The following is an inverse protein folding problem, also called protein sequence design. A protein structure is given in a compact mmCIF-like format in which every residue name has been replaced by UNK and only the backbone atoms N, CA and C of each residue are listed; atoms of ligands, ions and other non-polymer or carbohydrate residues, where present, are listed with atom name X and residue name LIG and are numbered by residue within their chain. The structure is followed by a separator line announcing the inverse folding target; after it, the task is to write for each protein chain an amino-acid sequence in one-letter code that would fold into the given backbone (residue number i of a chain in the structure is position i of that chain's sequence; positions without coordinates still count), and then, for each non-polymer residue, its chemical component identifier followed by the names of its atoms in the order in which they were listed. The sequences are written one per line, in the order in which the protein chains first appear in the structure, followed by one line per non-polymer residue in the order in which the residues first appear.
data_IF_493806922479
#
_entry.id   IF_493806922479
#
_cell.length_a   1.000
_cell.length_b   1.000
_cell.length_c   1.000
_cell.angle_alpha   90.00
_cell.angle_beta   90.00
_cell.angle_gamma   90.00
#
_symmetry.space_group_name_H-M   'P 1'
#
loop_
_entity.id
_entity.type
_entity.pdbx_description
1 polymer ?
#
# COMPACT_ATOMS: atom_id res chain seq x y z
N UNK A 1 1.63 -0.62 0.72
CA UNK A 1 0.84 -2.36 1.38
C UNK A 1 1.02 -2.71 -0.42
N UNK A 2 2.43 -3.53 -0.37
CA UNK A 2 1.80 -4.97 -1.23
C UNK A 2 0.34 -5.61 -1.35
N UNK A 3 0.00 -6.25 -2.37
CA UNK A 3 -1.30 -6.93 -2.94
C UNK A 3 -0.88 -8.20 -2.19
N UNK A 4 -1.46 -9.15 -1.22
CA UNK A 4 -1.42 -10.33 -0.74
C UNK A 4 -2.59 -11.49 -2.42
N UNK A 5 -1.60 -12.30 -3.27
CA UNK A 5 -1.99 -12.99 -3.92
C UNK A 5 -3.22 -13.97 -3.03
N UNK A 6 -4.28 -14.16 -3.57
CA UNK A 6 -5.28 -15.00 -3.50
C UNK A 6 -6.08 -14.56 -1.82
N UNK A 7 -5.65 -13.29 -1.09
CA UNK A 7 -6.37 -12.72 -0.10
C UNK A 7 -7.65 -13.39 0.31
N UNK A 8 -8.32 -13.34 -0.36
CA UNK A 8 -9.88 -13.69 -0.24
C UNK A 8 -10.04 -14.92 0.04
N UNK A 9 -9.59 -15.96 -0.63
CA UNK A 9 -9.71 -17.49 -0.59
C UNK A 9 -8.80 -17.70 0.84
N UNK A 10 -7.42 -17.00 1.11
CA UNK A 10 -6.96 -17.54 2.23
C UNK A 10 -7.65 -17.44 3.50
N UNK A 11 -8.64 -15.57 3.40
CA UNK A 11 -9.15 -14.87 5.04
C UNK A 11 -10.23 -16.07 5.52
N UNK A 12 -11.24 -17.05 4.17
CA UNK A 12 -12.00 -17.68 4.20
C UNK A 12 -11.55 -18.88 4.59
N UNK A 13 -10.68 -19.32 4.34
CA UNK A 13 -10.36 -20.74 4.63
C UNK A 13 -9.30 -20.93 6.24
N UNK A 14 -8.55 -19.89 6.28
CA UNK A 14 -7.67 -19.72 7.57
C UNK A 14 -8.82 -19.87 9.01
N UNK A 15 -10.03 -19.33 8.74
CA UNK A 15 -10.88 -19.99 9.88
C UNK A 15 -10.62 -21.12 10.44
N UNK A 16 -10.86 -22.14 9.77
CA UNK A 16 -11.30 -23.43 10.24
C UNK A 16 -9.66 -24.30 10.82
N UNK A 17 -8.78 -23.09 10.37
CA UNK A 17 -7.03 -23.44 11.18
C UNK A 17 -6.85 -22.87 12.56
N UNK A 18 -7.49 -22.19 12.68
CA UNK A 18 -7.58 -21.30 13.95
C UNK A 18 -6.69 -19.78 14.07
N UNK A 19 -6.53 -19.17 12.67
CA UNK A 19 -5.93 -18.52 11.72
C UNK A 19 -6.63 -17.22 11.74
N UNK A 20 -6.37 -16.66 13.08
CA UNK A 20 -6.95 -15.28 12.99
C UNK A 20 -6.71 -13.95 11.65
N UNK A 21 -6.65 -13.59 11.10
CA UNK A 21 -6.57 -12.05 10.44
C UNK A 21 -7.15 -10.73 11.41
N UNK A 22 -6.11 -9.76 11.08
CA UNK A 22 -6.56 -8.92 11.80
C UNK A 22 -5.87 -7.18 10.86
N UNK A 23 -7.32 -6.82 9.85
CA UNK A 23 -6.74 -6.14 9.35
C UNK A 23 -7.15 -4.58 9.19
N UNK A 24 -5.70 -3.66 9.35
CA UNK A 24 -5.84 -2.36 9.44
C UNK A 24 -5.40 -1.82 8.80
N UNK A 25 -6.27 -0.71 8.09
CA UNK A 25 -6.62 0.31 6.74
C UNK A 25 -7.06 1.48 7.37
N UNK A 26 -6.97 2.31 6.52
CA UNK A 26 -6.93 3.83 6.53
C UNK A 26 -8.23 4.21 6.12
N UNK A 27 -8.58 3.75 4.91
CA UNK A 27 -10.00 3.93 4.15
C UNK A 27 -10.10 2.83 3.71
N UNK A 28 -11.21 2.25 3.00
CA UNK A 28 -11.62 1.20 2.29
C UNK A 28 -11.58 1.21 0.57
N UNK A 29 -11.17 2.48 0.46
CA UNK A 29 -10.29 2.80 -1.08
C UNK A 29 -9.50 2.30 -1.44
N UNK A 30 -8.35 1.97 0.06
CA UNK A 30 -7.08 0.97 -0.46
C UNK A 30 -7.24 -0.30 -0.61
N UNK A 31 -8.38 -1.09 0.11
CA UNK A 31 -8.79 -2.40 -0.24
C UNK A 31 -9.15 -1.82 -1.50
N UNK A 32 -10.22 -1.48 -2.37
CA UNK A 32 -10.89 -1.69 -3.49
C UNK A 32 -9.90 -1.52 -4.83
N UNK A 33 -8.71 -0.19 -4.11
CA UNK A 33 -7.79 -0.21 -5.45
C UNK A 33 -6.80 -1.44 -5.35
N UNK A 34 -7.00 -2.59 -4.47
CA UNK A 34 -5.81 -3.71 -4.60
C UNK A 34 -6.67 -4.92 -4.81
N UNK A 35 -7.47 -4.88 -4.95
CA UNK A 35 -8.26 -6.22 -4.43
C UNK A 35 -9.33 -6.33 -5.63
N UNK A 36 -9.97 -4.95 -6.16
CA UNK A 36 -10.46 -5.16 -7.18
C UNK A 36 -12.08 -5.27 -6.40
N UNK A 37 -12.47 -6.52 -7.00
CA UNK A 37 -13.95 -7.55 -6.70
C UNK A 37 -13.41 -8.04 -5.50
N UNK A 38 -12.69 -8.32 -5.15
CA UNK A 38 -12.28 -9.17 -4.28
C UNK A 38 -12.16 -8.55 -2.62
N UNK A 39 -12.37 -7.40 -2.93
CA UNK A 39 -12.51 -6.65 -1.48
C UNK A 39 -13.73 -6.69 -0.67
N UNK A 40 -14.81 -6.75 -1.46
CA UNK A 40 -16.10 -7.05 -0.68
C UNK A 40 -16.17 -7.98 -0.23
N UNK A 41 -15.68 -9.39 -0.80
CA UNK A 41 -15.38 -10.67 -0.04
C UNK A 41 -14.41 -10.34 1.11
N UNK A 42 -13.77 -9.66 0.85
CA UNK A 42 -12.63 -9.73 2.20
C UNK A 42 -13.62 -8.87 3.31
N UNK A 43 -14.38 -7.62 2.90
CA UNK A 43 -15.27 -7.12 4.05
C UNK A 43 -15.89 -7.65 4.72
N UNK A 44 -16.66 -8.58 3.83
CA UNK A 44 -17.97 -9.19 3.83
C UNK A 44 -17.51 -10.77 4.91
N UNK A 45 -15.89 -11.42 5.03
CA UNK A 45 -15.64 -12.00 5.57
C UNK A 45 -14.97 -11.64 7.39
N UNK A 46 -15.08 -9.90 7.04
CA UNK A 46 -14.62 -9.82 8.16
C UNK A 46 -15.41 -9.27 9.40
N UNK A 47 -15.68 -10.54 10.18
CA UNK A 47 -16.70 -10.91 11.37
C UNK A 47 -16.71 -9.31 12.44
N UNK A 48 -16.06 -8.97 12.69
CA UNK A 48 -15.96 -7.43 13.62
C UNK A 48 -15.15 -6.33 13.02
N UNK A 49 -15.81 -5.41 13.00
CA UNK A 49 -15.40 -4.08 12.21
C UNK A 49 -14.90 -3.55 13.44
N UNK A 50 -14.02 -2.38 13.70
CA UNK A 50 -13.62 -1.61 14.39
C UNK A 50 -12.97 0.23 13.73
N UNK A 51 -14.11 1.10 13.71
CA UNK A 51 -14.03 2.33 13.48
C UNK A 51 -13.48 2.78 14.21
N UNK A 52 -12.31 3.79 13.81
CA UNK A 52 -12.04 4.44 15.05
C UNK A 52 -12.32 6.13 14.38
N UNK A 53 -11.55 6.00 13.25
CA UNK A 53 -11.54 7.73 12.15
C UNK A 53 -11.47 7.22 10.96
N UNK A 54 -12.37 8.24 9.68
CA UNK A 54 -11.73 8.17 8.73
C UNK A 54 -11.99 9.57 8.22
N UNK A 55 -11.69 10.24 7.00
CA UNK A 55 -11.44 11.26 6.52
C UNK A 55 -12.39 11.22 5.02
N UNK A 56 -12.86 10.09 5.04
CA UNK A 56 -13.10 9.46 3.63
C UNK A 56 -14.93 8.92 3.79
N UNK A 57 -15.61 10.38 3.12
CA UNK A 57 -17.06 10.39 3.31
C UNK A 57 -17.54 8.95 2.90
N UNK A 58 -17.21 7.91 1.88
CA UNK A 58 -17.53 7.17 1.58
C UNK A 58 -17.54 5.83 2.79
N UNK A 59 -16.18 5.99 2.91
CA UNK A 59 -15.76 5.13 4.45
C UNK A 59 -16.85 4.90 5.06
N UNK A 60 -17.34 6.58 5.98
CA UNK A 60 -18.07 6.69 6.94
C UNK A 60 -19.07 6.35 6.51
N UNK A 61 -19.77 6.43 5.20
CA UNK A 61 -21.46 5.83 4.69
C UNK A 61 -21.58 4.08 4.88
N UNK A 62 -20.73 3.66 4.38
CA UNK A 62 -20.35 2.20 4.72
C UNK A 62 -20.74 2.10 5.86
N UNK A 63 -19.94 2.75 6.97
CA UNK A 63 -19.89 1.98 8.20
C UNK A 63 -21.13 2.80 9.12
N UNK A 64 -21.80 3.56 8.68
CA UNK A 64 -23.26 4.15 9.31
C UNK A 64 -24.39 3.10 8.57
N UNK A 65 -24.10 2.99 7.21
CA UNK A 65 -24.93 1.76 6.75
C UNK A 65 -24.75 0.59 7.84
N UNK A 66 -23.48 -0.09 7.79
CA UNK A 66 -23.30 -1.53 8.94
C UNK A 66 -23.30 -1.50 10.06
N UNK A 67 -23.83 -0.25 10.90
CA UNK A 67 -23.71 0.47 12.32
C UNK A 67 -25.85 -0.14 12.52
N UNK A 68 -26.41 0.46 11.24
CA UNK A 68 -27.62 0.18 10.84
C UNK A 68 -28.30 1.36 11.41
N UNK A 69 -30.01 1.27 11.26
CA UNK A 69 -30.67 2.56 12.34
C UNK A 69 -31.60 2.21 13.28
N UNK A 70 -31.93 3.56 14.23
CA UNK A 70 -32.96 3.36 14.98
C UNK A 70 -34.09 3.95 14.46
N UNK A 71 -35.32 3.55 15.10
CA UNK A 71 -36.49 4.14 15.00
C UNK A 71 -36.70 4.80 16.50
N UNK A 72 -36.84 6.04 16.10
CA UNK A 72 -37.19 7.42 16.47
C UNK A 72 -38.34 7.72 17.06
N UNK A 73 -39.29 8.16 17.94
CA UNK A 73 -40.71 8.61 18.10
C UNK A 73 -40.36 10.06 17.83
N UNK A 74 -41.15 10.57 17.22
CA UNK A 74 -41.51 12.22 17.08
C UNK A 74 -42.73 12.46 17.70
N UNK A 75 -42.92 13.44 18.53
CA UNK A 75 -43.99 13.74 19.51
C UNK A 75 -43.97 15.42 18.64
N UNK A 76 -44.72 15.74 17.73
CA UNK A 76 -45.32 16.91 16.73
C UNK A 76 -46.02 17.11 17.78
N UNK A 77 -45.93 18.61 18.52
CA UNK A 77 -47.12 19.22 19.44
C UNK A 77 -47.45 20.59 18.72
N UNK A 78 -48.27 20.61 17.81
CA UNK A 78 -49.12 21.16 17.19
C UNK A 78 -50.29 22.39 18.11
N UNK A 79 -50.44 23.64 18.37
CA UNK A 79 -51.02 24.33 18.70
C UNK A 79 -50.64 25.71 18.85
N UNK A 80 -51.98 26.90 18.74
CA UNK A 80 -51.38 28.48 19.30
C UNK A 80 -51.05 28.44 20.52
N UNK A 81 -49.82 29.52 20.73
CA UNK A 81 -49.44 30.05 21.75
C UNK A 81 -50.25 30.52 22.68
N UNK A 82 -50.33 30.11 23.94
CA UNK A 82 -51.58 30.21 24.97
C UNK A 82 -52.52 29.04 24.65
N UNK A 83 -53.07 28.56 23.79
CA UNK A 83 -54.49 27.05 24.11
C UNK A 83 -53.66 26.29 25.07
N UNK A 84 -54.58 25.91 25.63
CA UNK A 84 -54.66 24.65 26.54
C UNK A 84 -55.01 23.45 26.09
N UNK A 85 -55.65 23.88 24.63
CA UNK A 85 -55.76 22.39 23.42
C UNK A 85 -54.97 22.65 23.05
N UNK A 86 -53.97 21.98 22.81
CA UNK A 86 -52.40 21.32 22.31
C UNK A 86 -52.38 19.51 21.00
N UNK A 87 -52.81 19.80 19.87
CA UNK A 87 -53.14 18.16 19.56
C UNK A 87 -51.28 17.69 19.36
N UNK A 88 -51.64 16.51 19.86
CA UNK A 88 -49.76 15.90 19.84
C UNK A 88 -50.68 14.80 19.25
N UNK A 89 -49.09 14.61 18.07
CA UNK A 89 -49.54 13.67 16.99
C UNK A 89 -48.15 12.82 16.99
N UNK A 90 -47.80 11.57 17.06
CA UNK A 90 -46.62 10.54 17.28
C UNK A 90 -46.38 10.12 16.25
N UNK A 91 -45.20 10.61 15.55
CA UNK A 91 -44.77 10.06 14.30
C UNK A 91 -43.62 8.95 14.55
N UNK A 92 -43.41 7.66 14.04
CA UNK A 92 -42.42 6.48 14.02
C UNK A 92 -41.28 7.25 12.70
N UNK A 93 -40.10 7.78 13.18
CA UNK A 93 -39.12 7.93 11.93
C UNK A 93 -37.81 7.34 12.18
N UNK A 94 -37.30 7.06 10.70
CA UNK A 94 -36.01 5.97 10.91
C UNK A 94 -34.63 6.80 10.95
N UNK A 95 -33.74 6.87 12.16
CA UNK A 95 -32.41 7.69 11.94
C UNK A 95 -31.47 7.18 11.79
N UNK A 96 -30.49 6.44 11.24
CA UNK A 96 -29.12 6.30 11.50
C UNK A 96 -28.57 6.27 13.07
N UNK A 97 -27.57 4.72 13.47
CA UNK A 97 -27.26 5.03 14.95
C UNK A 97 -26.77 6.19 15.16
N UNK A 98 -25.54 6.08 14.18
CA UNK A 98 -24.83 7.31 14.28
C UNK A 98 -24.61 7.47 12.64
N UNK A 99 -24.69 8.96 12.28
CA UNK A 99 -24.69 9.77 11.07
C UNK A 99 -23.46 9.96 10.63
N UNK A 100 -23.11 9.59 9.56
CA UNK A 100 -21.29 9.51 8.43
C UNK A 100 -20.67 11.01 9.19
N UNK A 101 -21.44 12.09 9.53
CA UNK A 101 -21.06 13.12 9.80
C UNK A 101 -20.52 13.13 11.47
N UNK A 102 -21.59 12.29 12.37
CA UNK A 102 -21.30 12.07 14.08
C UNK A 102 -19.75 11.21 14.06
N UNK A 103 -19.61 10.00 12.59
CA UNK A 103 -18.27 8.85 12.65
C UNK A 103 -17.47 9.71 12.26
N UNK A 104 -17.26 11.17 11.44
CA UNK A 104 -16.50 11.89 11.02
C UNK A 104 -15.79 12.92 12.28
N UNK A 105 -16.72 13.08 12.97
CA UNK A 105 -16.46 13.98 14.19
C UNK A 105 -16.20 13.18 15.79
N UNK A 106 -16.06 11.94 15.59
CA UNK A 106 -15.37 11.53 17.01
C UNK A 106 -14.09 11.99 17.38
N UNK A 107 -14.23 12.04 18.88
CA UNK A 107 -13.24 12.59 19.29
C UNK A 107 -11.81 12.02 19.91
N UNK A 108 -11.10 12.24 20.26
CA UNK A 108 -9.57 11.53 20.49
C UNK A 108 -10.15 10.43 21.39
N UNK A 109 -10.05 8.98 21.46
CA UNK A 109 -10.23 7.64 21.49
C UNK A 109 -11.05 7.13 21.57
N UNK A 110 -12.28 7.97 20.62
CA UNK A 110 -13.88 7.33 20.87
C UNK A 110 -14.04 6.21 19.78
N UNK A 111 -14.26 5.59 19.87
CA UNK A 111 -14.12 4.90 18.19
C UNK A 111 -15.89 3.80 18.49
N UNK A 112 -16.22 3.07 17.51
CA UNK A 112 -17.61 1.84 17.24
C UNK A 112 -16.96 0.68 17.14
N UNK A 113 -17.52 -0.26 17.36
CA UNK A 113 -17.01 -1.86 17.49
C UNK A 113 -18.52 -2.41 17.18
N UNK A 114 -18.47 -2.86 15.79
CA UNK A 114 -19.54 -3.52 15.04
C UNK A 114 -19.00 -4.98 15.31
N UNK A 115 -19.83 -5.85 15.69
CA UNK A 115 -19.50 -7.31 16.23
C UNK A 115 -20.53 -8.09 15.57
N UNK A 116 -20.70 -8.78 13.94
CA UNK A 116 -21.80 -8.85 13.58
C UNK A 116 -22.21 -10.69 13.85
N UNK A 117 -20.84 -11.51 13.76
CA UNK A 117 -20.74 -12.57 14.23
C UNK A 117 -20.91 -12.97 15.68
N UNK A 118 -21.00 -12.37 16.45
CA UNK A 118 -20.94 -12.76 18.26
C UNK A 118 -22.22 -13.04 18.64
N UNK A 119 -22.41 -14.34 18.86
CA UNK A 119 -24.34 -14.83 18.70
C UNK A 119 -24.08 -15.04 20.34
N UNK A 120 -23.09 -15.18 21.27
CA UNK A 120 -23.13 -15.81 22.61
C UNK A 120 -22.47 -15.15 23.66
N UNK A 121 -22.89 -14.70 24.81
CA UNK A 121 -22.35 -13.90 25.99
C UNK A 121 -21.11 -14.93 26.47
N UNK A 122 -20.35 -14.47 27.41
CA UNK A 122 -19.85 -15.20 28.23
C UNK A 122 -20.20 -15.83 28.82
N UNK A 123 -20.88 -16.11 29.14
CA UNK A 123 -22.05 -17.63 29.24
C UNK A 123 -22.48 -18.50 28.99
N UNK A 124 -22.29 -18.55 27.54
CA UNK A 124 -22.66 -18.78 26.47
C UNK A 124 -24.37 -19.10 26.25
N UNK A 125 -24.96 -17.72 26.79
CA UNK A 125 -26.22 -17.31 26.31
C UNK A 125 -26.35 -16.90 25.06
N UNK A 126 -27.83 -17.28 24.18
CA UNK A 126 -27.70 -16.68 23.13
C UNK A 126 -28.21 -15.34 23.46
N UNK A 127 -27.27 -14.30 22.61
CA UNK A 127 -27.89 -12.81 22.27
C UNK A 127 -28.19 -12.16 21.19
N UNK A 128 -28.81 -10.76 21.14
CA UNK A 128 -28.77 -10.36 19.99
C UNK A 128 -27.49 -9.55 19.74
N UNK A 129 -26.22 -9.39 18.87
CA UNK A 129 -25.02 -8.40 19.00
C UNK A 129 -25.39 -6.75 18.72
N UNK A 130 -25.68 -6.10 19.33
CA UNK A 130 -25.40 -4.85 19.00
C UNK A 130 -24.12 -3.84 18.87
N UNK A 131 -24.17 -3.09 18.50
CA UNK A 131 -22.45 -2.02 18.33
C UNK A 131 -22.44 -1.36 19.97
N UNK A 132 -21.08 -1.40 19.65
CA UNK A 132 -20.94 -1.01 21.05
C UNK A 132 -19.83 0.49 20.34
N UNK A 133 -20.34 1.75 21.16
CA UNK A 133 -19.93 2.94 20.79
C UNK A 133 -19.11 3.40 22.10
N UNK A 134 -17.65 3.41 22.07
CA UNK A 134 -16.84 3.94 23.05
C UNK A 134 -16.36 4.97 23.17
N UNK A 135 -17.17 5.79 24.26
CA UNK A 135 -17.00 7.18 24.57
C UNK A 135 -16.74 7.35 26.05
N UNK A 136 -16.13 8.64 26.35
CA UNK A 136 -16.35 9.26 27.63
C UNK A 136 -14.85 8.18 28.69
N UNK A 137 -15.55 7.66 29.49
CA UNK A 137 -15.25 6.64 30.46
C UNK A 137 -14.54 5.49 29.63
N UNK A 138 -14.90 4.96 28.31
CA UNK A 138 -14.97 3.65 28.07
C UNK A 138 -14.24 4.38 26.28
N UNK A 139 -13.71 5.37 26.65
CA UNK A 139 -12.48 5.33 25.28
C UNK A 139 -11.54 4.86 25.18
N UNK A 140 -10.88 4.27 24.43
CA UNK A 140 -9.64 4.23 24.27
C UNK A 140 -8.43 4.82 24.79
N UNK A 141 -7.94 4.52 25.85
CA UNK A 141 -6.89 4.94 26.71
C UNK A 141 -5.50 5.38 25.64
N UNK A 142 -4.58 6.39 25.66
CA UNK A 142 -3.80 6.26 24.96
C UNK A 142 -2.30 5.99 25.86
N UNK A 143 -1.76 5.34 25.19
CA UNK A 143 -0.42 4.74 25.73
C UNK A 143 0.28 5.35 26.83
N UNK A 144 0.44 6.93 27.07
CA UNK A 144 0.77 7.56 28.18
C UNK A 144 0.08 7.90 29.19
N UNK A 145 -1.25 7.83 29.05
CA UNK A 145 -2.54 7.36 29.89
C UNK A 145 -1.77 5.97 31.21
N UNK A 146 -1.61 4.79 30.45
CA UNK A 146 -1.54 4.28 31.49
C UNK A 146 -0.48 3.22 31.27
N UNK A 147 0.13 2.93 30.50
CA UNK A 147 1.63 2.75 30.11
C UNK A 147 2.68 3.72 29.93
N UNK A 148 2.89 5.24 30.25
CA UNK A 148 3.79 5.99 30.54
C UNK A 148 4.38 5.89 32.20
N UNK A 149 3.82 5.20 33.20
CA UNK A 149 4.77 5.01 34.13
C UNK A 149 5.54 3.86 33.83
N UNK A 150 4.99 2.67 33.23
CA UNK A 150 5.86 1.32 33.55
C UNK A 150 6.40 0.90 32.30
N UNK A 151 6.69 2.02 31.13
CA UNK A 151 7.25 1.81 29.92
C UNK A 151 7.62 3.33 29.61
N UNK A 152 8.81 3.66 30.44
CA UNK A 152 9.22 4.68 29.67
C UNK A 152 10.17 4.83 28.95
N UNK A 153 9.55 5.81 27.88
CA UNK A 153 10.26 5.55 26.03
C UNK A 153 11.59 6.74 26.02
N UNK A 154 11.87 7.41 27.25
CA UNK A 154 12.60 8.33 27.54
C UNK A 154 14.02 7.59 28.18
N UNK A 155 13.87 6.59 28.38
CA UNK A 155 14.95 5.16 28.22
C UNK A 155 15.09 4.16 27.36
N UNK A 156 16.15 4.27 26.60
CA UNK A 156 16.16 3.19 25.25
C UNK A 156 16.08 1.73 26.34
N UNK A 157 15.81 0.86 25.27
CA UNK A 157 15.58 -0.80 26.05
C UNK A 157 17.22 -0.88 25.77
N UNK A 158 17.95 -0.25 25.09
CA UNK A 158 19.39 -0.81 25.09
C UNK A 158 20.33 -0.12 26.25
N UNK A 159 19.80 0.40 27.04
CA UNK A 159 20.49 0.88 28.48
C UNK A 159 19.71 0.18 29.83
N UNK A 160 18.33 -0.77 29.22
CA UNK A 160 18.07 -1.67 30.64
C UNK A 160 19.45 -2.33 30.93
N UNK A 161 19.99 -2.55 31.72
CA UNK A 161 20.35 -3.72 32.50
C UNK A 161 19.60 -4.92 32.90
N UNK A 162 20.09 -5.41 31.38
CA UNK A 162 19.70 -7.21 31.75
C UNK A 162 20.31 -7.84 32.74
N UNK A 163 20.03 -8.32 33.53
CA UNK A 163 20.98 -9.35 34.53
C UNK A 163 21.17 -10.49 33.49
N UNK A 164 22.39 -10.92 32.97
CA UNK A 164 22.11 -12.09 31.91
C UNK A 164 23.33 -12.74 32.58
N UNK A 165 22.71 -14.27 32.63
CA UNK A 165 23.85 -15.37 32.83
C UNK A 165 25.59 -15.18 31.95
N UNK A 166 25.06 -15.23 30.50
CA UNK A 166 25.60 -14.40 29.93
C UNK A 166 26.44 -13.23 29.48
N UNK A 167 25.88 -12.32 29.94
CA UNK A 167 26.65 -11.12 29.84
C UNK A 167 28.08 -10.59 30.18
N UNK A 168 28.83 -11.75 30.58
CA UNK A 168 30.39 -11.59 30.95
C UNK A 168 30.65 -12.65 29.92
N UNK A 169 30.06 -13.53 28.98
CA UNK A 169 30.96 -14.22 28.74
C UNK A 169 31.45 -14.09 27.17
N UNK A 170 33.04 -14.31 27.33
CA UNK A 170 34.18 -13.90 26.40
C UNK A 170 33.59 -14.75 25.10
N UNK A 171 33.24 -14.99 23.65
CA UNK A 171 33.42 -15.41 22.84
C UNK A 171 34.35 -16.18 22.48
N UNK A 172 35.46 -15.45 22.60
CA UNK A 172 37.26 -16.52 22.23
C UNK A 172 37.30 -17.44 23.01
N UNK A 173 36.71 -17.76 24.38
CA UNK A 173 36.67 -19.12 25.00
C UNK A 173 35.75 -20.08 24.82
N UNK A 174 34.81 -20.22 23.67
CA UNK A 174 34.09 -20.94 23.48
C UNK A 174 34.09 -21.33 22.37
N UNK A 175 35.41 -20.85 21.39
CA UNK A 175 35.53 -21.50 20.43
C UNK A 175 36.24 -22.86 20.79
N UNK A 176 35.16 -23.77 19.71
CA UNK A 176 35.59 -25.43 20.24
C UNK A 176 36.29 -25.47 18.66
N UNK A 177 37.69 -25.76 18.70
CA UNK A 177 38.71 -26.26 17.86
C UNK A 177 37.68 -27.59 17.93
N UNK A 178 37.20 -28.03 16.17
CA UNK A 178 36.54 -28.92 16.13
C UNK A 178 37.72 -30.08 14.96
N UNK A 179 38.33 -28.96 15.09
CA UNK A 179 40.56 -29.84 14.44
C UNK A 179 41.31 -30.11 15.03
N UNK A 180 41.03 -31.08 16.03
CA UNK A 180 42.01 -31.61 17.06
C UNK A 180 43.22 -31.67 15.96
N UNK A 181 44.40 -31.10 16.92
CA UNK A 181 45.63 -30.85 16.53
C UNK A 181 45.49 -31.71 15.24
N UNK A 182 46.37 -31.11 14.13
CA UNK A 182 46.82 -31.49 13.08
C UNK A 182 48.20 -31.57 13.62
N UNK A 183 49.35 -32.75 13.60
CA UNK A 183 50.10 -32.83 14.22
C UNK A 183 51.66 -31.59 13.25
N UNK A 184 52.34 -30.96 13.32
CA UNK A 184 53.25 -30.24 12.91
C UNK A 184 54.39 -31.08 12.40
N UNK A 185 53.83 -32.29 11.68
CA UNK A 185 55.50 -32.83 10.63
C UNK A 185 54.67 -32.71 9.11
N UNK A 186 55.14 -31.76 8.19
CA UNK A 186 55.93 -31.47 7.62
C UNK A 186 55.71 -30.58 6.63
N UNK A 187 56.73 -28.94 7.15
CA UNK A 187 57.26 -28.21 6.48
C UNK A 187 58.84 -28.47 6.49
N UNK A 188 58.97 -29.22 4.83
CA UNK A 188 60.44 -28.94 4.72
C UNK A 188 60.84 -30.17 2.99
N UNK A 189 60.56 -29.40 2.26
CA UNK A 189 61.62 -29.03 0.93
C UNK A 189 60.53 -28.92 -0.02
N UNK A 190 60.94 -27.45 -0.90
CA UNK A 190 61.19 -27.11 -1.57
C UNK A 190 61.64 -27.55 -3.22
N UNK A 191 61.52 -26.30 -3.51
CA UNK A 191 59.93 -25.87 -5.16
C UNK A 191 60.42 -26.60 -6.38
N UNK A 192 59.23 -26.54 -7.45
CA UNK A 192 59.59 -27.38 -8.21
C UNK A 192 58.24 -25.80 -9.47
N UNK A 193 59.01 -25.34 -10.34
CA UNK A 193 58.66 -24.29 -11.44
C UNK A 193 57.28 -24.56 -12.03
N UNK A 194 56.62 -23.90 -12.80
CA UNK A 194 55.19 -23.99 -12.99
C UNK A 194 54.56 -24.70 -13.98
N UNK A 195 53.62 -25.88 -14.26
CA UNK A 195 53.39 -26.62 -15.33
C UNK A 195 51.85 -25.91 -15.60
N UNK A 196 51.43 -25.53 -16.89
CA UNK A 196 50.69 -24.80 -17.00
C UNK A 196 49.52 -25.68 -16.94
N UNK A 197 48.12 -24.79 -16.17
CA UNK A 197 46.98 -25.23 -16.26
C UNK A 197 46.09 -25.13 -16.68
N UNK A 198 46.02 -25.63 -18.48
CA UNK A 198 44.43 -25.44 -19.17
C UNK A 198 43.47 -25.79 -18.15
N UNK A 199 42.23 -24.57 -18.46
CA UNK A 199 41.02 -24.46 -18.21
C UNK A 199 40.03 -25.31 -18.90
N UNK A 200 39.78 -26.01 -17.84
CA UNK A 200 38.15 -27.08 -19.26
C UNK A 200 37.32 -25.85 -19.34
N UNK A 201 36.44 -26.17 -20.53
CA UNK A 201 35.55 -24.85 -20.80
C UNK A 201 34.51 -24.75 -19.81
N UNK A 202 33.63 -23.82 -19.97
CA UNK A 202 32.11 -23.33 -19.70
C UNK A 202 31.68 -23.53 -20.45
N UNK A 203 30.23 -24.55 -19.58
CA UNK A 203 29.08 -24.95 -20.24
C UNK A 203 28.38 -23.41 -20.44
N UNK A 204 27.60 -23.21 -21.96
CA UNK A 204 26.93 -22.75 -21.71
C UNK A 204 25.44 -23.18 -21.83
N UNK A 205 24.18 -22.64 -20.82
CA UNK A 205 22.94 -23.19 -20.88
C UNK A 205 22.40 -23.14 -22.33
N UNK A 206 21.70 -24.03 -22.27
CA UNK A 206 20.43 -24.24 -23.75
C UNK A 206 19.42 -24.09 -23.88
N UNK A 207 18.54 -24.10 -24.39
CA UNK A 207 17.30 -22.87 -24.56
C UNK A 207 16.11 -23.26 -24.31
N UNK A 208 15.39 -22.61 -23.72
CA UNK A 208 13.97 -22.90 -23.50
C UNK A 208 13.09 -23.20 -24.87
N UNK A 209 12.36 -24.34 -24.29
CA UNK A 209 10.85 -24.62 -25.46
C UNK A 209 9.82 -23.80 -24.84
N UNK A 210 9.58 -23.34 -26.36
CA UNK A 210 8.15 -22.67 -26.61
C UNK A 210 6.84 -23.63 -26.41
N UNK A 211 6.04 -23.32 -25.45
CA UNK A 211 4.77 -24.01 -25.39
C UNK A 211 4.02 -22.56 -26.16
N UNK A 212 3.21 -23.88 -27.38
CA UNK A 212 2.49 -23.00 -28.27
C UNK A 212 0.75 -22.65 -27.88
N UNK A 213 0.52 -21.60 -28.56
CA UNK A 213 -0.80 -20.64 -28.17
C UNK A 213 -2.12 -21.78 -28.37
N UNK A 214 -3.24 -21.50 -27.73
CA UNK A 214 -4.73 -21.56 -28.02
C UNK A 214 -5.43 -20.84 -27.67
N UNK A 215 -5.98 -20.52 -28.35
CA UNK A 215 -7.40 -19.83 -28.68
C UNK A 215 -7.68 -18.87 -27.43
N UNK A 216 -7.73 -17.62 -27.69
CA UNK A 216 -9.14 -16.86 -27.07
C UNK A 216 -10.63 -17.19 -28.19
N UNK A 217 -11.58 -17.57 -27.68
CA UNK A 217 -12.83 -17.01 -28.29
C UNK A 217 -13.40 -15.90 -27.03
N UNK A 218 -14.37 -15.26 -27.91
CA UNK A 218 -15.23 -14.45 -27.23
C UNK A 218 -14.94 -13.30 -26.73
N UNK A 219 -15.37 -11.92 -27.91
CA UNK A 219 -16.58 -10.99 -27.58
C UNK A 219 -16.28 -10.09 -26.71
N UNK A 220 -16.08 -9.03 -27.43
CA UNK A 220 -15.91 -7.53 -27.05
C UNK A 220 -17.18 -6.70 -26.78
N UNK A 221 -17.99 -6.23 -26.01
CA UNK A 221 -18.96 -5.20 -25.80
C UNK A 221 -17.83 -4.23 -25.49
N UNK A 222 -18.14 -2.97 -26.28
CA UNK A 222 -17.86 -1.60 -25.83
C UNK A 222 -19.19 -1.27 -25.11
N UNK A 223 -18.98 -0.10 -23.85
CA UNK A 223 -19.26 0.55 -23.80
C UNK A 223 -18.71 1.46 -22.28
N UNK A 224 -18.51 2.51 -22.30
CA UNK A 224 -18.33 3.86 -21.35
C UNK A 224 -17.50 4.01 -20.32
N UNK A 225 -16.43 4.55 -20.25
CA UNK A 225 -15.96 5.50 -20.16
C UNK A 225 -15.70 6.87 -20.55
N UNK A 226 -16.83 7.82 -20.09
CA UNK A 226 -16.71 9.61 -20.96
C UNK A 226 -15.09 9.99 -20.06
N UNK A 227 -14.48 10.01 -20.26
CA UNK A 227 -13.33 10.83 -19.72
C UNK A 227 -14.10 12.31 -20.41
N UNK A 228 -13.43 13.51 -19.40
CA UNK A 228 -14.13 15.11 -19.89
C UNK A 228 -12.63 15.12 -20.49
N UNK A 229 -12.16 15.19 -21.65
CA UNK A 229 -11.27 15.96 -22.43
C UNK A 229 -11.19 17.23 -22.09
N UNK A 230 -10.84 18.31 -21.24
CA UNK A 230 -10.05 19.15 -21.22
C UNK A 230 -8.93 19.46 -21.95
N UNK A 231 -8.90 20.46 -22.97
CA UNK A 231 -7.14 20.34 -23.76
C UNK A 231 -6.96 21.48 -23.26
N UNK A 232 -6.57 21.74 -21.58
CA UNK A 232 -5.83 23.10 -21.31
C UNK A 232 -5.29 22.83 -20.24
N UNK A 233 -4.94 21.89 -19.64
CA UNK A 233 -3.38 21.89 -18.89
C UNK A 233 -1.80 21.58 -18.53
N UNK A 234 -1.74 22.82 -18.89
CA UNK A 234 -0.24 22.78 -18.84
C UNK A 234 0.30 22.64 -18.08
N UNK A 235 1.46 22.32 -19.06
CA UNK A 235 2.74 21.19 -18.15
C UNK A 235 3.00 21.58 -16.53
N UNK A 236 2.60 21.20 -15.43
CA UNK A 236 3.08 20.90 -14.21
C UNK A 236 3.84 19.97 -13.64
N UNK A 237 4.55 19.93 -11.90
CA UNK A 237 5.60 19.16 -11.69
C UNK A 237 4.88 17.60 -11.07
N UNK A 238 3.09 17.91 -11.41
CA UNK A 238 2.23 16.68 -10.68
C UNK A 238 2.06 16.18 -11.66
N UNK A 239 2.16 16.48 -13.10
CA UNK A 239 1.42 16.07 -14.56
C UNK A 239 2.39 15.33 -14.89
N UNK A 240 3.52 15.93 -15.16
CA UNK A 240 4.62 15.21 -16.29
C UNK A 240 4.47 13.99 -16.70
N UNK A 241 4.34 12.75 -15.88
CA UNK A 241 4.43 11.58 -16.10
C UNK A 241 2.93 11.13 -17.16
N UNK A 242 1.83 11.54 -16.85
CA UNK A 242 0.72 11.37 -18.14
C UNK A 242 0.75 12.33 -19.16
N UNK A 243 2.04 12.87 -19.47
CA UNK A 243 2.17 14.28 -20.77
C UNK A 243 2.91 12.98 -22.19
N UNK A 244 2.56 12.97 -22.99
CA UNK A 244 3.27 12.24 -24.36
C UNK A 244 4.92 12.98 -24.07
N UNK A 245 5.35 12.13 -24.44
CA UNK A 245 6.91 12.27 -24.90
C UNK A 245 7.39 13.51 -25.69
N UNK A 246 6.57 13.69 -26.67
CA UNK A 246 6.32 15.08 -27.81
C UNK A 246 6.11 16.29 -26.94
N UNK A 247 5.28 16.42 -25.93
CA UNK A 247 4.38 17.53 -25.43
C UNK A 247 6.02 17.54 -24.31
N UNK A 248 6.42 16.25 -23.61
CA UNK A 248 7.95 17.00 -22.55
C UNK A 248 8.72 17.58 -23.36
N UNK A 249 8.92 17.02 -24.62
CA UNK A 249 10.06 17.57 -25.02
C UNK A 249 10.21 18.65 -25.99
N UNK A 250 9.24 19.61 -26.37
CA UNK A 250 8.88 20.69 -27.06
C UNK A 250 9.83 21.44 -27.12
N UNK A 251 10.41 21.97 -25.62
CA UNK A 251 11.64 23.05 -25.84
C UNK A 251 12.59 22.42 -25.89
N UNK A 252 13.19 21.35 -26.23
CA UNK A 252 14.21 20.41 -26.52
C UNK A 252 14.32 19.24 -27.32
N UNK A 253 13.93 19.96 -28.65
CA UNK A 253 14.33 18.87 -30.24
C UNK A 253 15.44 18.25 -30.01
N UNK A 254 16.49 18.54 -29.70
CA UNK A 254 17.89 17.56 -29.52
C UNK A 254 17.89 16.39 -28.90
N UNK A 255 16.82 16.10 -28.07
CA UNK A 255 17.14 14.34 -27.01
C UNK A 255 16.00 13.90 -27.75
N UNK A 256 14.62 14.05 -28.53
CA UNK A 256 14.47 13.07 -29.55
C UNK A 256 15.60 12.92 -30.42
N UNK A 257 16.15 13.24 -30.65
CA UNK A 257 16.86 12.94 -32.02
C UNK A 257 18.24 12.11 -31.29
N UNK A 258 18.46 12.27 -30.30
CA UNK A 258 19.75 11.39 -29.49
C UNK A 258 18.23 9.99 -28.79
N UNK A 259 17.53 10.35 -29.10
CA UNK A 259 16.48 8.63 -28.58
C UNK A 259 16.40 8.24 -30.20
N UNK A 260 16.09 9.01 -30.98
CA UNK A 260 15.91 8.28 -32.40
C UNK A 260 17.24 7.65 -32.78
N UNK A 261 18.20 7.99 -32.26
CA UNK A 261 19.85 7.48 -32.94
C UNK A 261 20.49 6.09 -32.07
N UNK A 262 20.08 6.54 -30.65
CA UNK A 262 20.92 5.74 -29.39
C UNK A 262 19.83 4.58 -28.73
N UNK A 263 18.33 5.13 -29.02
CA UNK A 263 17.19 3.99 -27.80
C UNK A 263 16.54 3.22 -28.70
N UNK A 264 15.96 4.13 -29.74
CA UNK A 264 14.95 3.35 -30.73
C UNK A 264 15.61 1.07 -31.47
N UNK A 265 17.01 1.68 -31.92
CA UNK A 265 17.18 0.51 -32.45
C UNK A 265 17.45 -0.70 -31.20
N UNK A 266 17.64 -0.27 -29.60
CA UNK A 266 17.37 -1.13 -28.49
C UNK A 266 15.97 -1.35 -28.09
N UNK A 267 15.16 -0.90 -28.30
CA UNK A 267 13.69 -0.69 -28.13
C UNK A 267 12.66 -1.47 -28.91
N UNK A 268 13.14 -1.48 -30.29
CA UNK A 268 12.77 -2.62 -31.27
C UNK A 268 11.16 -1.61 -31.65
N UNK A 269 10.69 -0.42 -31.00
CA UNK A 269 9.70 0.57 -31.52
C UNK A 269 10.43 1.67 -33.12
N UNK A 270 8.56 2.21 -33.39
CA UNK A 270 9.05 3.29 -34.36
C UNK A 270 9.48 4.49 -33.41
N UNK A 271 9.80 5.72 -34.14
CA UNK A 271 9.95 7.37 -33.65
C UNK A 271 8.42 7.53 -33.44
N UNK A 272 7.58 7.19 -34.26
CA UNK A 272 6.52 8.00 -33.75
C UNK A 272 5.12 7.06 -32.78
N UNK A 273 5.79 5.93 -32.31
CA UNK A 273 5.49 5.01 -31.40
C UNK A 273 5.62 5.76 -29.99
N UNK A 274 7.07 6.23 -29.90
CA UNK A 274 7.79 6.98 -28.72
C UNK A 274 7.38 8.30 -28.57
N UNK A 275 7.28 9.04 -29.47
CA UNK A 275 6.36 10.74 -29.17
C UNK A 275 5.23 10.51 -28.87
N UNK A 276 4.33 9.29 -28.98
CA UNK A 276 2.99 9.52 -28.31
C UNK A 276 2.58 8.52 -27.13
N UNK A 277 3.83 7.88 -26.78
CA UNK A 277 4.08 7.27 -25.45
C UNK A 277 3.84 8.02 -24.03
N UNK A 278 3.43 7.58 -23.00
CA UNK A 278 3.22 8.40 -21.77
C UNK A 278 4.82 8.34 -21.64
N UNK A 279 5.34 9.44 -20.75
CA UNK A 279 7.06 9.83 -20.24
C UNK A 279 7.06 9.24 -19.01
N UNK A 280 5.81 8.92 -18.34
CA UNK A 280 5.92 8.07 -17.23
C UNK A 280 6.66 6.59 -18.14
N UNK A 281 6.09 5.64 -18.85
CA UNK A 281 6.35 4.68 -19.27
C UNK A 281 7.66 4.52 -19.96
N UNK A 282 8.15 5.78 -20.84
CA UNK A 282 9.35 6.06 -21.54
C UNK A 282 10.60 6.50 -20.18
N UNK A 283 10.20 6.86 -19.13
CA UNK A 283 11.28 6.93 -18.15
C UNK A 283 11.41 5.78 -17.87
N UNK A 284 10.77 4.63 -17.49
CA UNK A 284 11.29 3.27 -16.94
C UNK A 284 11.73 2.56 -18.06
N UNK A 285 11.43 2.73 -19.15
CA UNK A 285 12.08 1.91 -20.04
C UNK A 285 13.68 2.63 -20.44
N UNK A 286 13.74 4.03 -20.45
CA UNK A 286 15.10 4.43 -20.14
C UNK A 286 15.76 3.67 -18.99
N UNK A 287 15.39 3.95 -17.80
CA UNK A 287 16.04 3.35 -16.49
C UNK A 287 16.67 1.88 -16.79
N UNK A 288 15.62 1.02 -17.25
CA UNK A 288 15.83 -0.29 -17.47
C UNK A 288 17.02 -0.28 -18.55
N UNK A 289 16.88 0.54 -19.48
CA UNK A 289 18.11 0.11 -21.06
C UNK A 289 19.36 0.56 -20.01
N UNK A 290 19.43 1.38 -18.93
CA UNK A 290 20.71 1.66 -18.29
C UNK A 290 20.81 0.55 -17.05
N UNK A 291 20.40 0.06 -16.89
CA UNK A 291 20.77 -1.01 -16.26
C UNK A 291 21.02 -2.63 -16.76
N UNK A 292 21.14 -2.58 -18.19
CA UNK A 292 21.11 -3.53 -18.91
C UNK A 292 22.68 -3.56 -19.92
N UNK A 293 23.43 -2.53 -19.56
CA UNK A 293 24.54 -1.73 -20.43
C UNK A 293 24.00 -1.85 -21.40
N UNK A 294 23.02 -1.50 -22.02
CA UNK A 294 22.76 -1.32 -23.38
C UNK A 294 22.54 -0.07 -24.17
N UNK A 295 23.47 0.59 -23.43
CA UNK A 295 23.49 2.86 -23.50
C UNK A 295 25.10 2.76 -23.03
N UNK A 296 25.86 3.83 -23.94
CA UNK A 296 26.74 4.22 -23.32
C UNK A 296 26.43 5.30 -22.09
N UNK A 297 26.92 5.06 -21.03
CA UNK A 297 26.92 5.60 -19.86
C UNK A 297 27.03 7.53 -19.84
N UNK A 298 27.63 7.98 -20.84
CA UNK A 298 27.97 9.03 -21.26
C UNK A 298 26.53 9.82 -21.89
N UNK A 299 26.09 8.78 -22.54
CA UNK A 299 24.17 9.21 -23.34
C UNK A 299 23.29 9.17 -22.37
N UNK A 300 23.21 8.08 -21.32
CA UNK A 300 22.20 8.04 -20.67
C UNK A 300 22.82 9.42 -19.70
N UNK A 301 23.63 9.97 -18.96
CA UNK A 301 23.44 11.14 -18.46
C UNK A 301 23.29 12.26 -19.34
N UNK A 302 23.73 12.33 -20.15
CA UNK A 302 23.32 13.17 -21.23
C UNK A 302 22.02 13.66 -21.09
N UNK A 303 21.20 12.43 -21.25
CA UNK A 303 19.64 13.02 -21.08
C UNK A 303 19.35 12.66 -19.83
N UNK A 304 19.01 12.01 -19.07
CA UNK A 304 19.14 12.05 -17.27
C UNK A 304 19.46 13.91 -16.88
N UNK A 305 20.80 14.66 -17.32
CA UNK A 305 20.87 15.78 -16.82
C UNK A 305 19.88 16.99 -17.64
N UNK A 306 19.13 16.89 -18.76
CA UNK A 306 18.75 17.52 -19.62
C UNK A 306 17.00 16.99 -19.10
N UNK A 307 16.51 16.07 -18.67
CA UNK A 307 15.12 15.76 -17.97
C UNK A 307 15.55 16.69 -16.63
N UNK A 308 16.20 16.66 -15.50
CA UNK A 308 16.55 16.82 -14.78
C UNK A 308 16.36 18.25 -14.51
N UNK A 309 16.97 19.10 -15.69
CA UNK A 309 16.84 20.20 -15.64
C UNK A 309 15.55 21.01 -15.98
N UNK A 310 14.49 20.10 -17.52
CA UNK A 310 13.51 20.26 -17.94
C UNK A 310 12.35 20.37 -16.39
N UNK A 311 12.76 19.38 -15.23
CA UNK A 311 12.22 19.51 -14.04
C UNK A 311 12.28 20.88 -13.33
N UNK A 312 13.29 21.20 -13.05
CA UNK A 312 13.78 22.00 -12.30
C UNK A 312 13.52 23.51 -12.75
N UNK A 313 13.19 23.72 -14.11
CA UNK A 313 12.97 25.28 -14.70
C UNK A 313 11.26 24.95 -14.84
N UNK A 314 10.50 23.76 -14.36
CA UNK A 314 8.84 23.64 -14.19
C UNK A 314 9.08 24.26 -12.77
N UNK A 315 9.74 23.74 -12.01
CA UNK A 315 9.71 23.91 -10.27
C UNK A 315 9.91 25.32 -9.82
N UNK A 316 11.07 25.97 -10.68
CA UNK A 316 10.82 27.59 -10.52
C UNK A 316 9.29 28.38 -10.96
N UNK A 317 8.78 27.71 -12.12
CA UNK A 317 7.84 28.57 -12.50
C UNK A 317 6.62 27.98 -11.44
N UNK A 318 6.33 27.27 -10.88
CA UNK A 318 5.43 26.69 -9.78
C UNK A 318 5.60 27.67 -8.88
N UNK A 319 6.96 28.22 -7.96
CA UNK A 319 7.47 28.96 -7.43
C UNK A 319 6.80 30.17 -7.44
N UNK A 320 7.20 30.61 -8.49
CA UNK A 320 6.67 32.04 -9.29
C UNK A 320 5.65 32.86 -9.08
N UNK A 321 4.65 31.32 -9.51
CA UNK A 321 2.98 31.39 -9.35
C UNK A 321 2.72 31.29 -8.23
N UNK A 322 2.87 31.31 -6.98
CA UNK A 322 2.09 31.34 -5.31
C UNK A 322 2.27 32.50 -4.82
#
# INVERSE_FOLDING_TARGET
MPSIEGMANIITVCLGRNIRFNLVVQAYAQIKNKYGEDADTIDGNCGNTIYILTNDQETAEKVSKKLGNQTINLPSRSGKGLSTDKNKTEGLDQRPLLTSNELMSFKEGESAVIRVIKRQDNNRKRIRPRPIYNTGETALKYRWEYLGKEFDTDKSILDIDIDSLHDDVEPKKLIVDFLGERKEEQIKKEPSEPEQEDLPPVETPQPVEETTMMGIDEDIPEEAFQQEDSPFDSLSIKNWKEKTVNEFFESDLAVLKLVDKFFLAQLGKAIDEVENQEMGEFYSEFQMLAHNDHIDKSVYQAVENKINRILRDLEEKEQVTS
#
